data_IF_620914000824
#
_entry.id   IF_620914000824
#
_cell.length_a   1.000
_cell.length_b   1.000
_cell.length_c   1.000
_cell.angle_alpha   90.00
_cell.angle_beta   90.00
_cell.angle_gamma   90.00
#
_symmetry.space_group_name_H-M   'P 1'
#
loop_
_entity.id
_entity.type
_entity.pdbx_description
1 polymer ?
#
# COMPACT_ATOMS: atom_id res chain seq x y z
N UNK A 1 26.60 9.41 -25.16
CA UNK A 1 25.95 10.86 -23.86
C UNK A 1 26.87 9.52 -22.62
N UNK A 2 27.67 9.99 -21.55
CA UNK A 2 27.96 9.48 -20.40
C UNK A 2 27.21 9.14 -19.88
N UNK A 3 26.57 7.59 -19.82
CA UNK A 3 25.43 6.95 -19.69
C UNK A 3 25.45 7.19 -17.81
N UNK A 4 24.13 7.06 -17.17
CA UNK A 4 24.27 7.31 -15.87
C UNK A 4 23.95 5.57 -15.35
N UNK A 5 25.61 5.65 -15.07
CA UNK A 5 25.00 4.35 -14.12
C UNK A 5 24.47 4.13 -12.78
N UNK A 6 23.47 3.80 -13.03
CA UNK A 6 22.18 3.29 -11.97
C UNK A 6 22.85 2.37 -10.96
N UNK A 7 24.09 2.24 -10.55
CA UNK A 7 24.92 1.58 -9.33
C UNK A 7 24.06 1.72 -8.21
N UNK A 8 22.39 1.60 -7.69
CA UNK A 8 21.86 1.77 -7.04
C UNK A 8 22.00 0.51 -5.70
N UNK A 9 22.99 1.02 -4.59
CA UNK A 9 23.85 0.21 -4.02
C UNK A 9 22.71 0.29 -2.49
N UNK A 10 21.96 -0.64 -1.56
CA UNK A 10 21.71 -0.42 -0.75
C UNK A 10 23.01 -1.00 0.37
N UNK A 11 23.11 0.39 0.77
CA UNK A 11 24.80 -0.01 1.85
C UNK A 11 23.42 0.32 3.21
N UNK A 12 23.68 -1.50 3.75
CA UNK A 12 23.43 -1.36 5.74
C UNK A 12 25.12 -0.50 6.30
N UNK A 13 24.55 0.27 6.75
CA UNK A 13 26.08 1.40 7.25
C UNK A 13 26.06 -0.17 9.04
N UNK A 14 26.89 -1.13 9.08
CA UNK A 14 26.40 -1.97 10.48
C UNK A 14 26.94 -0.61 11.53
N UNK A 15 25.88 -1.79 12.51
CA UNK A 15 25.27 -0.18 13.86
C UNK A 15 26.79 0.48 14.54
N UNK A 16 27.17 1.09 15.12
CA UNK A 16 27.95 1.44 16.00
C UNK A 16 27.32 0.92 17.47
N UNK A 17 27.93 0.29 18.43
CA UNK A 17 27.44 -0.08 19.58
C UNK A 17 26.57 0.69 20.22
N UNK A 18 25.33 0.41 20.77
CA UNK A 18 24.91 1.27 21.38
C UNK A 18 23.83 2.25 20.96
N UNK A 19 23.50 1.97 19.29
CA UNK A 19 22.90 2.95 18.82
C UNK A 19 21.56 2.91 18.84
N UNK A 20 20.61 3.28 18.84
CA UNK A 20 18.66 2.77 18.68
C UNK A 20 18.58 2.87 16.95
N UNK A 21 18.98 3.26 15.88
CA UNK A 21 18.36 3.70 15.07
C UNK A 21 19.25 3.18 13.52
N UNK A 22 18.57 2.59 12.34
CA UNK A 22 18.85 1.94 11.50
C UNK A 22 18.72 3.13 10.21
N UNK A 23 19.71 3.49 9.63
CA UNK A 23 19.64 4.35 8.47
C UNK A 23 19.57 3.36 7.19
N UNK A 24 18.78 3.86 6.15
CA UNK A 24 18.65 3.27 4.84
C UNK A 24 19.10 4.66 4.36
N UNK A 25 19.99 4.27 3.43
CA UNK A 25 21.00 4.93 2.61
C UNK A 25 20.67 4.46 1.26
N UNK A 26 19.85 5.11 0.42
CA UNK A 26 19.95 5.81 -1.66
C UNK A 26 20.70 6.65 -1.71
N UNK A 27 21.97 6.20 -2.74
CA UNK A 27 22.60 6.67 -3.15
C UNK A 27 22.53 6.98 -4.69
N UNK A 28 22.71 8.31 -5.39
CA UNK A 28 22.39 8.86 -6.52
C UNK A 28 23.73 9.12 -7.05
N UNK A 29 24.32 9.01 -8.00
CA UNK A 29 25.41 9.73 -8.66
C UNK A 29 25.06 10.47 -9.96
N UNK A 30 25.30 11.57 -10.00
CA UNK A 30 25.37 12.78 -11.34
C UNK A 30 26.35 13.43 -11.38
N UNK A 31 27.24 12.74 -12.44
CA UNK A 31 28.40 12.93 -13.15
C UNK A 31 29.75 12.75 -11.83
N UNK A 32 30.00 13.92 -11.35
CA UNK A 32 31.18 13.35 -9.77
C UNK A 32 30.30 14.16 -8.51
N UNK A 33 29.43 14.24 -8.72
CA UNK A 33 28.72 14.61 -7.72
C UNK A 33 27.61 13.52 -6.79
N UNK A 34 27.20 12.96 -5.51
CA UNK A 34 26.97 11.86 -4.92
C UNK A 34 25.90 12.69 -4.01
N UNK A 35 24.53 11.90 -4.59
CA UNK A 35 23.34 12.25 -3.30
C UNK A 35 22.88 10.88 -2.96
N UNK A 36 22.59 11.16 -1.36
CA UNK A 36 22.21 10.16 -0.80
C UNK A 36 20.87 10.62 0.23
N UNK A 37 19.95 9.85 0.10
CA UNK A 37 18.96 9.78 1.04
C UNK A 37 19.18 9.42 2.48
N UNK A 38 18.48 9.42 3.22
CA UNK A 38 18.78 9.19 4.98
C UNK A 38 17.13 9.28 5.19
N UNK A 39 16.91 8.16 5.35
CA UNK A 39 15.68 8.11 6.25
C UNK A 39 15.70 7.84 7.79
N UNK A 40 15.36 8.23 8.60
CA UNK A 40 15.01 8.52 9.77
C UNK A 40 13.70 8.44 10.31
N UNK A 41 13.75 6.82 10.68
CA UNK A 41 12.10 6.49 10.71
C UNK A 41 11.34 6.63 12.37
N UNK A 42 12.77 7.40 12.76
CA UNK A 42 12.13 7.54 14.51
C UNK A 42 11.64 9.23 14.45
N UNK A 43 12.30 10.17 13.72
CA UNK A 43 11.91 11.78 13.58
C UNK A 43 10.96 11.84 12.53
N UNK A 44 9.99 11.45 11.76
CA UNK A 44 9.17 11.60 10.78
C UNK A 44 9.89 12.51 9.81
N UNK A 45 11.17 12.98 9.54
CA UNK A 45 11.60 13.34 8.20
C UNK A 45 12.66 12.38 7.44
N UNK A 46 13.17 13.03 5.95
CA UNK A 46 14.44 12.51 5.35
C UNK A 46 15.01 13.56 5.03
N UNK A 47 16.46 13.66 5.42
CA UNK A 47 17.36 14.06 5.22
C UNK A 47 18.30 13.69 3.82
N UNK A 48 18.39 14.69 2.65
CA UNK A 48 18.98 14.83 1.62
C UNK A 48 20.34 15.33 1.76
N UNK A 49 21.52 14.42 1.60
CA UNK A 49 23.08 15.24 1.64
C UNK A 49 23.36 15.16 0.11
N UNK A 50 24.49 15.54 0.05
CA UNK A 50 25.19 15.15 -1.35
C UNK A 50 26.81 16.16 -0.88
N UNK A 51 27.52 15.21 -1.87
CA UNK A 51 28.89 14.89 -1.69
C UNK A 51 29.87 15.22 -2.92
N UNK A 52 30.75 16.36 -3.12
CA UNK A 52 31.08 16.57 -4.21
C UNK A 52 32.73 15.62 -4.26
N UNK A 53 33.00 15.15 -3.16
CA UNK A 53 34.59 14.09 -3.31
C UNK A 53 34.12 12.63 -3.13
N UNK A 54 32.66 12.27 -4.05
CA UNK A 54 32.70 10.35 -3.43
C UNK A 54 32.24 9.99 -2.61
N UNK A 55 31.66 10.43 -2.25
CA UNK A 55 31.22 10.17 -0.33
C UNK A 55 32.04 10.04 0.92
N UNK A 56 33.21 10.61 0.26
CA UNK A 56 34.09 11.00 1.54
C UNK A 56 33.54 12.19 2.76
N UNK A 57 32.80 13.18 2.02
CA UNK A 57 32.47 14.31 3.33
C UNK A 57 30.91 14.55 2.13
N UNK A 58 30.26 14.74 3.56
CA UNK A 58 28.53 14.61 2.95
C UNK A 58 28.39 16.09 3.45
N UNK A 59 27.57 16.81 2.97
CA UNK A 59 27.22 18.45 3.28
C UNK A 59 25.25 17.99 3.45
N UNK A 60 24.89 18.35 4.44
CA UNK A 60 23.23 18.47 4.89
C UNK A 60 22.90 19.48 3.30
N UNK A 61 21.75 18.87 2.24
CA UNK A 61 21.41 19.84 1.47
C UNK A 61 19.77 19.84 1.72
N UNK A 62 19.50 19.43 2.29
CA UNK A 62 18.25 19.47 3.25
C UNK A 62 17.26 18.62 3.76
N UNK A 63 16.60 19.20 5.00
CA UNK A 63 15.61 18.15 6.11
C UNK A 63 14.35 18.52 5.48
N UNK A 64 13.79 17.74 5.16
CA UNK A 64 12.08 17.56 5.02
C UNK A 64 10.94 16.71 5.61
N UNK A 65 10.39 17.34 5.74
CA UNK A 65 9.11 16.82 6.54
C UNK A 65 8.65 15.82 5.81
N UNK A 66 7.77 14.40 6.61
CA UNK A 66 7.34 13.74 5.19
C UNK A 66 6.04 13.96 4.31
N UNK A 67 5.56 15.19 4.66
CA UNK A 67 4.00 15.88 4.36
C UNK A 67 4.54 17.20 3.17
N UNK A 68 5.78 17.33 2.94
CA UNK A 68 5.52 18.11 2.13
C UNK A 68 6.57 17.96 0.39
N UNK A 69 6.00 18.13 -0.58
CA UNK A 69 6.66 18.31 -1.81
C UNK A 69 7.43 18.90 -2.35
N UNK A 70 8.97 18.67 -2.62
CA UNK A 70 9.88 19.69 -2.89
C UNK A 70 10.84 19.56 -4.06
N UNK A 71 11.12 20.51 -4.54
CA UNK A 71 11.42 20.83 -6.08
C UNK A 71 13.08 20.47 -5.45
N UNK A 72 14.35 19.65 -6.02
CA UNK A 72 15.89 19.86 -6.49
C UNK A 72 16.21 20.92 -7.44
N UNK A 73 16.83 21.85 -7.61
CA UNK A 73 17.80 22.04 -8.56
C UNK A 73 19.03 21.69 -8.65
N UNK A 74 19.01 21.41 -9.72
CA UNK A 74 20.46 21.65 -10.31
C UNK A 74 20.53 22.18 -11.53
N UNK A 75 22.15 22.64 -11.89
CA UNK A 75 22.37 23.57 -12.85
C UNK A 75 22.55 23.32 -14.01
N UNK A 76 22.51 21.71 -14.66
CA UNK A 76 21.77 21.84 -16.21
C UNK A 76 20.44 21.03 -16.57
N UNK A 77 19.69 20.36 -15.61
CA UNK A 77 18.15 20.08 -15.46
C UNK A 77 17.58 20.27 -13.86
N UNK A 78 16.68 20.59 -13.97
CA UNK A 78 16.02 20.65 -12.60
C UNK A 78 15.51 19.58 -12.37
N UNK A 79 15.15 19.01 -11.06
CA UNK A 79 14.42 17.38 -10.83
C UNK A 79 13.58 18.15 -9.81
N UNK A 80 12.38 17.31 -9.79
CA UNK A 80 11.62 17.64 -9.19
C UNK A 80 11.19 15.89 -8.29
N UNK A 81 10.76 15.35 -7.18
CA UNK A 81 10.48 15.12 -6.43
C UNK A 81 8.73 15.29 -5.72
N UNK A 82 8.24 14.31 -6.36
CA UNK A 82 6.30 14.43 -6.09
C UNK A 82 6.32 13.59 -5.28
N UNK A 83 5.00 13.21 -4.22
CA UNK A 83 4.58 12.06 -4.49
C UNK A 83 2.98 12.74 -5.37
N UNK A 84 2.62 11.60 -6.18
CA UNK A 84 1.81 11.72 -7.00
C UNK A 84 0.60 9.74 -7.15
N UNK A 85 -0.84 10.35 -6.48
CA UNK A 85 -1.50 9.12 -6.17
C UNK A 85 -0.72 7.96 -5.83
N UNK A 86 -0.03 8.57 -4.18
CA UNK A 86 0.51 7.65 -3.46
C UNK A 86 1.94 6.68 -3.77
N UNK A 87 2.17 7.04 -5.63
CA UNK A 87 3.89 6.62 -5.41
C UNK A 87 4.97 8.37 -5.41
N UNK A 88 5.82 7.44 -5.38
CA UNK A 88 7.12 8.46 -5.54
C UNK A 88 7.59 8.49 -6.75
N UNK A 89 7.77 9.66 -7.32
CA UNK A 89 8.60 9.66 -8.72
C UNK A 89 9.45 10.66 -8.38
N UNK A 90 10.15 10.99 -9.31
CA UNK A 90 11.62 11.41 -9.83
C UNK A 90 11.51 11.79 -11.04
N UNK A 91 11.06 13.07 -11.13
CA UNK A 91 10.65 13.48 -12.48
C UNK A 91 11.72 14.78 -12.76
N UNK A 92 12.60 14.44 -14.12
CA UNK A 92 14.02 15.72 -14.65
C UNK A 92 12.69 16.47 -15.87
N UNK A 93 13.37 17.42 -15.76
CA UNK A 93 13.20 18.87 -16.83
C UNK A 93 13.34 18.35 -18.21
N UNK A 94 12.73 18.07 -19.43
CA UNK A 94 13.21 17.92 -20.62
C UNK A 94 14.33 18.48 -20.99
N UNK A 95 14.05 20.25 -20.87
CA UNK A 95 14.57 21.14 -21.76
C UNK A 95 15.28 22.57 -20.89
N UNK A 96 16.67 22.51 -20.55
CA UNK A 96 16.86 23.48 -19.52
C UNK A 96 16.67 24.56 -19.21
N UNK A 97 15.83 25.49 -19.89
CA UNK A 97 14.96 26.77 -20.61
C UNK A 97 13.91 26.60 -20.81
N UNK A 98 12.80 27.06 -19.42
CA UNK A 98 11.68 27.12 -20.06
C UNK A 98 10.25 26.61 -19.70
N UNK A 99 10.70 26.49 -18.05
CA UNK A 99 9.50 25.86 -17.35
C UNK A 99 8.15 26.30 -17.38
N UNK A 100 7.26 26.25 -17.85
CA UNK A 100 5.31 26.87 -17.38
C UNK A 100 5.41 26.22 -16.01
N UNK A 101 5.91 24.51 -16.04
CA UNK A 101 5.42 23.93 -14.60
C UNK A 101 4.31 23.09 -15.43
N UNK A 102 4.26 22.51 -16.33
CA UNK A 102 3.12 21.89 -17.11
C UNK A 102 3.53 20.43 -17.42
N UNK A 103 2.91 19.68 -16.98
CA UNK A 103 3.23 18.02 -16.75
C UNK A 103 3.14 17.49 -18.61
N UNK A 104 4.18 16.62 -18.72
CA UNK A 104 4.54 15.85 -19.71
C UNK A 104 5.27 16.60 -20.50
N UNK A 105 4.58 18.28 -20.74
CA UNK A 105 5.32 18.95 -21.84
C UNK A 105 6.64 19.65 -21.28
N UNK A 106 7.28 19.79 -19.94
CA UNK A 106 8.27 20.18 -19.17
C UNK A 106 8.96 18.87 -18.26
N UNK A 107 8.12 18.17 -18.54
CA UNK A 107 9.20 16.95 -17.23
C UNK A 107 8.79 15.68 -17.84
N UNK A 108 9.84 14.77 -17.84
CA UNK A 108 9.40 13.42 -17.64
C UNK A 108 9.95 12.43 -16.32
N UNK A 109 9.32 11.74 -16.49
CA UNK A 109 9.45 10.63 -14.87
C UNK A 109 11.18 9.26 -15.48
N UNK A 110 11.55 10.16 -14.53
CA UNK A 110 13.00 9.52 -14.91
C UNK A 110 13.22 8.20 -13.53
N UNK A 111 12.35 8.26 -12.35
CA UNK A 111 12.02 6.85 -11.92
C UNK A 111 10.55 6.97 -10.98
N UNK A 112 9.95 5.97 -10.85
CA UNK A 112 9.07 5.76 -9.89
C UNK A 112 9.34 4.60 -9.85
N UNK A 113 9.12 4.28 -7.98
CA UNK A 113 9.05 2.44 -7.60
C UNK A 113 8.01 1.85 -8.13
N UNK A 114 8.56 0.60 -8.50
CA UNK A 114 7.96 -0.39 -9.46
C UNK A 114 7.03 -0.71 -8.18
N UNK A 115 5.66 -0.49 -8.63
CA UNK A 115 4.44 -1.03 -7.81
C UNK A 115 3.80 0.25 -7.93
N UNK A 116 2.67 -0.26 -8.85
CA UNK A 116 1.60 0.58 -9.02
C UNK A 116 0.59 0.87 -8.00
N UNK A 117 0.49 1.66 -7.04
CA UNK A 117 -0.51 2.06 -5.89
C UNK A 117 -1.58 2.63 -5.64
N UNK A 118 -2.27 2.61 -7.06
CA UNK A 118 -3.35 2.17 -7.27
C UNK A 118 -4.42 1.45 -6.94
N UNK A 119 -4.66 1.54 -5.14
CA UNK A 119 -5.77 0.76 -5.26
C UNK A 119 -7.01 -0.22 -6.16
N UNK A 120 -6.52 -1.67 -6.58
CA UNK A 120 -7.61 -2.08 -7.67
C UNK A 120 -9.31 -1.81 -6.85
N UNK A 121 -9.79 -1.34 -7.23
CA UNK A 121 -11.22 -0.71 -6.81
C UNK A 121 -12.00 -1.74 -7.11
N UNK A 122 -12.63 -2.64 -6.54
CA UNK A 122 -14.22 -3.71 -6.68
C UNK A 122 -15.20 -3.79 -6.30
N UNK A 123 -16.02 -4.07 -6.44
CA UNK A 123 -17.66 -4.25 -5.83
C UNK A 123 -18.00 -5.13 -5.33
N UNK A 124 -18.77 -5.02 -4.29
CA UNK A 124 -19.33 -6.62 -4.07
C UNK A 124 -21.07 -6.09 -3.23
N UNK A 125 -21.86 -6.97 -3.64
CA UNK A 125 -23.24 -6.78 -3.65
C UNK A 125 -24.13 -8.05 -4.59
N UNK A 126 -25.62 -7.80 -4.19
CA UNK A 126 -26.35 -8.11 -5.25
C UNK A 126 -26.72 -7.91 -6.98
N UNK A 127 -26.65 -6.06 -6.64
CA UNK A 127 -26.91 -5.83 -7.70
C UNK A 127 -25.98 -4.64 -8.47
N UNK A 128 -25.58 -5.47 -9.61
CA UNK A 128 -24.20 -5.10 -10.58
C UNK A 128 -22.98 -4.93 -10.02
N UNK A 129 -22.67 -5.54 -8.75
CA UNK A 129 -21.38 -5.39 -8.57
C UNK A 129 -20.02 -6.31 -9.53
N UNK A 130 -18.81 -6.08 -9.40
CA UNK A 130 -18.05 -6.55 -9.63
C UNK A 130 -18.08 -8.31 -9.68
N UNK A 131 -18.42 -8.66 -7.75
CA UNK A 131 -18.66 -9.86 -7.48
C UNK A 131 -19.88 -10.26 -6.18
N UNK A 132 -20.50 -11.02 -6.96
CA UNK A 132 -21.66 -11.44 -6.15
C UNK A 132 -21.65 -11.72 -4.50
N UNK A 133 -20.52 -11.88 -4.03
CA UNK A 133 -20.28 -12.31 -2.71
C UNK A 133 -18.70 -12.03 -2.26
N UNK A 134 -18.35 -11.96 -1.38
CA UNK A 134 -16.92 -12.15 -0.75
C UNK A 134 -16.24 -13.37 -1.28
N UNK A 135 -16.80 -14.37 -0.98
CA UNK A 135 -15.86 -15.84 -1.85
C UNK A 135 -15.87 -15.85 -2.89
N UNK A 136 -16.04 -15.12 -3.87
CA UNK A 136 -15.87 -15.04 -5.36
C UNK A 136 -15.02 -14.49 -5.51
N UNK A 137 -14.91 -13.21 -4.47
CA UNK A 137 -13.65 -11.90 -4.78
C UNK A 137 -12.10 -12.44 -3.89
N UNK A 138 -12.35 -13.24 -2.96
CA UNK A 138 -11.58 -13.74 -2.32
C UNK A 138 -10.76 -15.13 -3.21
N UNK A 139 -11.99 -15.76 -3.58
CA UNK A 139 -11.44 -16.93 -5.11
C UNK A 139 -10.57 -15.93 -5.99
N UNK A 140 -10.47 -15.38 -6.42
CA UNK A 140 -10.00 -14.40 -7.38
C UNK A 140 -8.49 -13.87 -7.05
N UNK A 141 -8.58 -12.87 -5.88
CA UNK A 141 -7.51 -12.75 -5.26
C UNK A 141 -6.31 -13.51 -4.98
N UNK A 142 -7.13 -14.97 -4.61
CA UNK A 142 -6.23 -16.10 -4.42
C UNK A 142 -5.73 -16.88 -5.42
N UNK A 143 -6.43 -16.77 -6.58
CA UNK A 143 -5.64 -17.44 -8.34
C UNK A 143 -4.90 -16.27 -8.27
N UNK A 144 -4.44 -15.08 -8.04
CA UNK A 144 -3.65 -14.39 -8.74
C UNK A 144 -4.21 -13.14 -9.38
N UNK A 145 -5.58 -13.11 -9.81
CA UNK A 145 -6.59 -12.37 -10.62
C UNK A 145 -6.85 -10.93 -10.17
N UNK A 146 -6.04 -10.28 -8.91
CA UNK A 146 -6.45 -9.68 -8.36
C UNK A 146 -5.15 -9.41 -7.54
N UNK A 147 -4.14 -8.56 -7.99
CA UNK A 147 -2.53 -7.86 -6.98
C UNK A 147 -2.58 -6.69 -7.15
N UNK A 148 -1.21 -6.42 -6.18
CA UNK A 148 -1.22 -5.38 -5.44
C UNK A 148 -1.90 -4.48 -4.46
N UNK A 149 -3.00 -3.58 -3.82
CA UNK A 149 -3.64 -2.97 -3.29
C UNK A 149 -4.78 -3.28 -3.70
N UNK A 150 -6.02 -3.53 -3.06
CA UNK A 150 -7.31 -4.01 -3.34
C UNK A 150 -8.25 -3.62 -2.32
N UNK A 151 -9.42 -2.58 -2.74
CA UNK A 151 -10.17 -2.34 -1.93
C UNK A 151 -11.61 -3.23 -2.67
N UNK A 152 -12.27 -3.89 -1.51
CA UNK A 152 -13.43 -4.36 -1.94
C UNK A 152 -14.66 -3.59 -1.48
N UNK A 153 -15.68 -2.91 -2.11
CA UNK A 153 -16.53 -2.03 -1.21
C UNK A 153 -18.28 -2.95 -1.70
N UNK A 154 -18.12 -2.42 -0.38
CA UNK A 154 -19.64 -3.50 -0.50
C UNK A 154 -20.79 -2.07 -0.94
N UNK A 155 -21.57 -2.57 -1.80
CA UNK A 155 -22.53 -1.31 -2.34
C UNK A 155 -23.83 -1.86 -2.14
N UNK A 156 -24.04 -3.40 -1.95
CA UNK A 156 -25.42 -3.93 -1.75
C UNK A 156 -25.35 -5.11 -0.53
N UNK A 157 -26.50 -5.57 -0.19
CA UNK A 157 -26.02 -6.89 1.00
C UNK A 157 -25.25 -8.02 -0.24
N UNK A 158 -24.76 -9.24 0.77
CA UNK A 158 -24.33 -10.44 0.07
C UNK A 158 -24.61 -11.30 1.00
N UNK A 159 -24.63 -12.50 0.50
CA UNK A 159 -24.89 -13.51 1.32
C UNK A 159 -23.97 -14.78 0.52
N UNK A 160 -23.26 -15.03 1.39
CA UNK A 160 -22.12 -16.08 1.28
C UNK A 160 -22.88 -17.54 1.02
N UNK A 161 -23.01 -18.12 0.11
CA UNK A 161 -22.85 -19.53 0.07
C UNK A 161 -22.41 -20.78 0.76
N UNK A 162 -20.89 -20.10 0.46
CA UNK A 162 -19.89 -21.25 1.09
C UNK A 162 -18.70 -20.12 1.86
N UNK A 163 -17.96 -20.44 2.18
CA UNK A 163 -16.60 -19.86 3.00
C UNK A 163 -15.82 -19.05 2.34
N UNK A 164 -16.13 -17.74 3.15
CA UNK A 164 -15.27 -16.54 2.10
C UNK A 164 -13.79 -17.21 2.83
N UNK A 165 -12.71 -17.67 1.98
CA UNK A 165 -11.07 -17.80 2.52
C UNK A 165 -10.21 -16.94 1.91
N UNK A 166 -9.74 -16.24 2.84
CA UNK A 166 -8.66 -15.00 2.01
C UNK A 166 -7.25 -15.95 2.50
N UNK A 167 -6.49 -16.31 1.51
CA UNK A 167 -5.33 -17.20 1.61
C UNK A 167 -4.00 -16.06 1.57
N UNK A 168 -2.54 -16.39 2.25
CA UNK A 168 -1.29 -15.40 2.41
C UNK A 168 -1.26 -14.90 0.66
N UNK A 169 -0.25 -13.92 0.51
CA UNK A 169 0.33 -13.73 -0.83
C UNK A 169 1.45 -14.73 -0.99
N UNK A 170 1.01 -15.04 -2.01
CA UNK A 170 2.05 -16.13 -2.94
C UNK A 170 1.19 -17.67 -2.58
N UNK A 171 0.15 -17.60 -2.45
CA UNK A 171 -0.26 -18.75 -2.65
C UNK A 171 -0.70 -19.95 -3.54
N UNK A 172 -0.63 -20.89 -3.54
CA UNK A 172 0.14 -21.74 -4.67
C UNK A 172 0.85 -21.32 -5.57
N UNK A 173 1.85 -20.12 -5.21
CA UNK A 173 2.74 -19.53 -6.21
C UNK A 173 2.37 -18.36 -7.74
N UNK A 174 0.69 -17.90 -7.33
CA UNK A 174 0.50 -17.05 -7.80
C UNK A 174 -0.19 -16.11 -7.58
N UNK A 175 -0.45 -15.81 -5.95
CA UNK A 175 -1.38 -14.97 -5.68
C UNK A 175 -0.31 -14.08 -5.43
N UNK A 176 -0.31 -12.27 -5.83
CA UNK A 176 0.20 -11.32 -5.50
C UNK A 176 -0.05 -9.86 -5.37
N UNK A 177 -1.33 -10.24 -4.09
CA UNK A 177 -1.56 -8.94 -3.56
C UNK A 177 -1.15 -8.14 -2.19
N UNK A 178 -0.80 -6.94 -1.50
CA UNK A 178 -0.18 -6.01 -1.07
C UNK A 178 -0.92 -5.94 0.43
N UNK A 179 -2.23 -5.46 -0.01
CA UNK A 179 -3.20 -5.24 1.27
C UNK A 179 -4.97 -5.64 0.47
N UNK A 180 -5.54 -6.03 1.00
CA UNK A 180 -6.79 -6.20 1.28
C UNK A 180 -7.50 -4.82 2.03
N UNK A 181 -8.80 -4.28 1.75
CA UNK A 181 -9.25 -3.21 2.30
C UNK A 181 -10.92 -3.62 1.63
N UNK A 182 -12.05 -3.80 2.67
CA UNK A 182 -13.45 -3.88 2.99
C UNK A 182 -13.89 -3.20 3.24
N UNK A 183 -15.11 -1.94 2.98
CA UNK A 183 -16.11 -1.00 3.21
C UNK A 183 -17.37 -1.26 2.71
N UNK A 184 -18.16 -1.07 3.30
CA UNK A 184 -20.18 -0.37 2.79
C UNK A 184 -20.08 0.85 2.51
N UNK A 185 -20.68 0.51 1.24
CA UNK A 185 -20.63 2.40 0.55
C UNK A 185 -21.72 3.08 1.04
N UNK A 186 -22.70 2.22 1.58
CA UNK A 186 -23.94 2.92 2.36
C UNK A 186 -24.45 2.21 3.70
N UNK A 187 -25.18 2.97 3.98
CA UNK A 187 -25.64 2.42 5.69
C UNK A 187 -26.42 1.01 5.60
N UNK A 188 -26.16 0.41 6.69
CA UNK A 188 -26.66 -0.43 6.70
C UNK A 188 -26.61 -1.84 5.88
N UNK A 189 -25.46 -2.04 5.60
CA UNK A 189 -25.49 -3.21 4.68
C UNK A 189 -25.04 -4.48 5.64
N UNK A 190 -25.24 -5.92 5.26
CA UNK A 190 -24.83 -6.67 5.34
C UNK A 190 -24.05 -7.90 4.57
N UNK A 191 -23.00 -8.63 5.44
CA UNK A 191 -22.34 -10.16 4.73
C UNK A 191 -23.02 -11.10 5.39
N UNK A 192 -23.41 -11.92 5.03
CA UNK A 192 -24.52 -13.05 5.84
C UNK A 192 -24.14 -13.93 5.14
N UNK A 193 -24.92 -15.10 6.00
CA UNK A 193 -24.61 -16.57 5.58
C UNK A 193 -25.24 -17.71 6.82
N UNK A 194 -25.58 -18.99 6.04
CA UNK A 194 -25.78 -19.94 7.34
C UNK A 194 -24.99 -21.18 6.49
N UNK A 195 -24.43 -20.91 7.21
CA UNK A 195 -23.01 -22.14 6.82
C UNK A 195 -22.67 -23.13 8.68
N UNK A 196 -22.83 -24.47 8.63
CA UNK A 196 -21.99 -24.94 9.45
C UNK A 196 -20.64 -24.93 9.42
N UNK A 197 -19.73 -23.99 9.22
CA UNK A 197 -18.73 -23.69 8.85
C UNK A 197 -18.18 -22.00 9.07
N UNK A 198 -17.20 -21.70 9.12
CA UNK A 198 -16.81 -20.54 9.11
C UNK A 198 -17.50 -19.74 7.93
N UNK A 199 -17.83 -17.97 8.24
CA UNK A 199 -18.45 -17.37 7.01
C UNK A 199 -17.21 -16.91 6.37
N UNK A 200 -16.63 -16.11 7.00
CA UNK A 200 -14.67 -15.70 6.58
C UNK A 200 -13.82 -15.84 7.31
N UNK A 201 -12.92 -16.54 6.67
CA UNK A 201 -12.11 -17.02 7.03
C UNK A 201 -10.59 -16.82 6.46
N UNK A 202 -9.44 -16.14 7.66
CA UNK A 202 -8.68 -15.50 7.30
C UNK A 202 -7.57 -16.65 7.61
N UNK A 203 -6.84 -16.87 6.55
CA UNK A 203 -5.92 -17.89 6.75
C UNK A 203 -4.75 -17.40 6.15
N UNK A 204 -3.37 -17.87 7.41
CA UNK A 204 -2.14 -17.13 7.51
C UNK A 204 -1.91 -15.54 6.34
N UNK A 205 -3.08 -14.99 6.15
CA UNK A 205 -2.82 -13.76 5.41
C UNK A 205 -2.47 -12.37 6.21
N UNK A 206 -2.14 -11.45 5.32
CA UNK A 206 -1.20 -10.48 6.37
C UNK A 206 -2.11 -8.90 5.45
N UNK A 207 -2.05 -7.74 6.53
CA UNK A 207 -2.54 -6.43 5.76
C UNK A 207 -3.68 -6.65 5.17
N UNK A 208 -4.52 -6.75 6.01
CA UNK A 208 -6.37 -7.07 5.84
C UNK A 208 -7.26 -5.89 6.43
N UNK A 209 -7.82 -5.39 5.95
CA UNK A 209 -8.83 -4.49 6.68
C UNK A 209 -10.33 -4.48 6.16
N UNK A 210 -11.32 -5.17 7.33
CA UNK A 210 -12.75 -4.75 6.88
C UNK A 210 -12.74 -3.21 8.43
N UNK A 211 -13.36 -2.50 7.38
CA UNK A 211 -13.97 -1.37 8.34
C UNK A 211 -15.12 -1.24 8.22
N UNK A 212 -15.86 -1.60 9.09
CA UNK A 212 -17.63 -1.93 9.10
C UNK A 212 -18.81 0.04 8.99
N UNK A 213 -17.57 1.31 9.03
CA UNK A 213 -18.21 2.47 8.86
C UNK A 213 -18.27 2.78 7.17
N UNK A 214 -19.24 3.48 6.86
CA UNK A 214 -19.72 4.17 5.52
C UNK A 214 -18.29 4.65 4.86
N UNK A 215 -17.99 4.42 3.95
CA UNK A 215 -16.53 4.87 3.36
C UNK A 215 -15.73 5.27 4.27
N UNK A 216 -15.54 3.80 5.24
CA UNK A 216 -14.39 4.53 6.50
C UNK A 216 -14.71 6.19 7.09
N UNK A 217 -15.98 6.43 7.47
CA UNK A 217 -16.50 7.50 8.36
C UNK A 217 -17.49 7.15 8.84
N UNK A 218 -17.47 8.09 10.30
CA UNK A 218 -18.81 7.49 10.57
C UNK A 218 -18.99 6.77 12.21
N UNK A 219 -20.06 6.40 11.79
CA UNK A 219 -20.31 5.01 13.19
C UNK A 219 -20.29 3.72 12.36
N UNK A 220 -20.46 2.67 13.08
CA UNK A 220 -20.35 1.30 12.68
C UNK A 220 -22.05 0.96 11.66
N UNK A 221 -21.23 0.30 10.55
CA UNK A 221 -22.87 0.11 9.53
C UNK A 221 -22.94 -0.81 8.69
N UNK A 222 -21.71 -1.70 8.57
CA UNK A 222 -21.55 -3.12 8.16
C UNK A 222 -22.16 -4.32 9.18
N UNK A 223 -23.14 -4.92 9.11
CA UNK A 223 -23.27 -6.35 9.68
C UNK A 223 -22.61 -7.54 9.51
N UNK A 224 -21.79 -8.21 9.68
CA UNK A 224 -21.25 -9.52 9.70
C UNK A 224 -22.24 -10.27 10.18
N UNK A 225 -22.85 -11.40 10.05
CA UNK A 225 -23.42 -12.48 10.50
C UNK A 225 -23.40 -13.98 9.73
N UNK A 226 -23.14 -14.91 10.50
CA UNK A 226 -23.18 -16.14 10.29
C UNK A 226 -24.74 -16.87 11.11
N UNK A 227 -25.61 -16.72 10.39
CA UNK A 227 -27.32 -17.00 11.14
C UNK A 227 -27.10 -18.70 11.47
N UNK A 228 -26.31 -19.65 11.19
CA UNK A 228 -25.96 -20.59 11.85
C UNK A 228 -25.17 -20.66 13.15
N UNK A 229 -26.14 -20.97 14.13
CA UNK A 229 -25.42 -21.49 15.24
C UNK A 229 -24.42 -21.92 15.47
N UNK A 230 -23.97 -22.99 14.73
CA UNK A 230 -23.08 -24.04 14.76
C UNK A 230 -21.94 -23.40 14.08
N UNK A 231 -22.15 -22.16 13.15
CA UNK A 231 -21.18 -21.99 12.40
C UNK A 231 -20.01 -21.14 12.92
N UNK A 232 -18.87 -20.73 12.36
CA UNK A 232 -18.35 -19.50 12.91
C UNK A 232 -18.51 -18.32 11.93
N UNK A 233 -18.72 -17.12 12.15
CA UNK A 233 -18.85 -15.53 11.61
C UNK A 233 -17.40 -15.26 10.90
N UNK A 234 -16.41 -14.88 11.81
CA UNK A 234 -15.27 -14.39 11.32
C UNK A 234 -13.60 -15.56 12.39
N UNK A 235 -12.99 -16.13 11.27
CA UNK A 235 -11.76 -17.01 11.91
C UNK A 235 -10.52 -16.16 11.61
N UNK A 236 -9.67 -16.19 12.46
CA UNK A 236 -8.54 -15.57 11.88
C UNK A 236 -7.50 -16.93 12.78
N UNK A 237 -6.76 -17.34 11.50
CA UNK A 237 -5.94 -18.28 11.80
C UNK A 237 -3.94 -17.90 11.30
N UNK A 238 -3.26 -17.78 11.78
CA UNK A 238 -1.88 -17.46 11.48
C UNK A 238 -1.90 -16.04 10.88
N UNK A 239 -2.55 -15.21 11.22
CA UNK A 239 -2.16 -13.65 10.21
C UNK A 239 -1.91 -12.88 11.11
N UNK A 240 -1.08 -11.79 9.92
CA UNK A 240 -0.58 -10.34 10.50
C UNK A 240 -1.23 -9.23 10.16
N UNK A 241 -1.21 -8.64 11.16
CA UNK A 241 -1.86 -6.86 10.97
C UNK A 241 -3.38 -7.16 10.12
N UNK A 242 -3.96 -8.20 10.32
CA UNK A 242 -5.36 -8.38 10.27
C UNK A 242 -6.48 -7.81 10.89
N UNK A 243 -7.49 -6.96 10.55
CA UNK A 243 -8.39 -6.44 11.64
C UNK A 243 -9.76 -6.08 10.89
N UNK A 244 -10.92 -6.58 11.69
CA UNK A 244 -12.02 -6.36 11.76
C UNK A 244 -12.53 -5.24 12.84
N UNK A 245 -13.02 -3.91 12.21
CA UNK A 245 -13.44 -2.49 13.21
C UNK A 245 -14.58 -2.09 12.75
N UNK A 246 -14.96 -1.74 13.59
CA UNK A 246 -16.24 -1.01 13.28
C UNK A 246 -17.61 -1.34 12.56
N UNK A 247 -17.57 -2.81 12.72
CA UNK A 247 -19.00 -3.77 12.32
C UNK A 247 -19.67 -4.13 13.56
N UNK A 248 -20.65 -4.51 13.26
CA UNK A 248 -21.82 -5.15 14.27
C UNK A 248 -21.43 -6.87 13.59
N UNK A 249 -20.56 -7.60 14.50
CA UNK A 249 -20.65 -8.74 14.25
C UNK A 249 -21.63 -9.37 15.28
N UNK A 250 -21.87 -10.55 14.38
CA UNK A 250 -23.45 -10.91 15.26
C UNK A 250 -22.78 -12.29 14.52
N UNK A 251 -22.50 -13.57 15.94
CA UNK A 251 -22.33 -14.95 15.95
C UNK A 251 -20.68 -14.77 16.36
N UNK A 252 -20.23 -15.94 16.42
CA UNK A 252 -18.77 -16.42 17.02
C UNK A 252 -17.43 -15.58 16.15
N UNK A 253 -16.42 -14.71 16.72
CA UNK A 253 -15.58 -14.83 16.48
C UNK A 253 -14.20 -15.38 17.04
N UNK A 254 -13.49 -16.15 16.11
CA UNK A 254 -12.64 -17.39 16.48
C UNK A 254 -11.15 -16.88 15.99
N UNK A 255 -10.08 -16.70 17.30
CA UNK A 255 -8.55 -16.87 16.67
C UNK A 255 -7.38 -17.57 17.46
N UNK A 256 -7.17 -18.72 16.52
CA UNK A 256 -5.85 -19.49 16.69
C UNK A 256 -4.35 -18.87 15.91
#
# INVERSE_FOLDING_TARGET
MPGVNTNIGIKRVGRPSGASWSAMYYTLKSGSTWYRREINNAGGYFKLWYSSDAGANWEELLNLDLTEESVLIDLAHVYRHRIKDLEYHVDQTLTATGYAGVENTDWENIYATSGSVVPTILTIGTTGPDYITLQEAFTDINAGNQTGHIVLRIIDDCTEIAKATLQPTGYLGNSDWLSVTIYPTVSGLSITGNLADDLILFNGCANVLIDGRVSQSGGASLTIENENAGGTTIHYTGVTNTQVLNCNVIGDIVTD
#
